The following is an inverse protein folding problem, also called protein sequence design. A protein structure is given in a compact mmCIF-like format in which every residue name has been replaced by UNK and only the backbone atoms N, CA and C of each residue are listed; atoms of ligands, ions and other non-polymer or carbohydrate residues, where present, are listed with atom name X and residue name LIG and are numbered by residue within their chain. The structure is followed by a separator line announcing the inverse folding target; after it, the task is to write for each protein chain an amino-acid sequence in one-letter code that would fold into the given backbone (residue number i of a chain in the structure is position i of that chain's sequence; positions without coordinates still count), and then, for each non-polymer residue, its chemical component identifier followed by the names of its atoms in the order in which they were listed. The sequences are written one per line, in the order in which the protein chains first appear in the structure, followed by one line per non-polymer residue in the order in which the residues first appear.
data_IF_952739868010
#
_entry.id   IF_952739868010
#
_cell.length_a   1.000
_cell.length_b   1.000
_cell.length_c   1.000
_cell.angle_alpha   90.00
_cell.angle_beta   90.00
_cell.angle_gamma   90.00
#
_symmetry.space_group_name_H-M   'P 1'
#
loop_
_entity.id
_entity.type
_entity.pdbx_description
1 polymer ?
#
# COMPACT_ATOMS: atom_id res chain seq x y z
N UNK A 1 16.77 18.03 -0.15
CA UNK A 1 15.18 18.46 1.27
C UNK A 1 14.41 16.78 1.64
N UNK A 2 14.25 16.72 2.93
CA UNK A 2 13.15 15.96 3.06
C UNK A 2 12.15 15.85 3.44
N UNK A 3 10.73 15.12 3.09
CA UNK A 3 9.79 15.40 2.93
C UNK A 3 8.64 13.99 3.84
N UNK A 4 7.75 14.24 4.01
CA UNK A 4 7.23 13.06 4.59
C UNK A 4 6.17 12.89 3.92
N UNK A 5 5.92 11.53 3.26
CA UNK A 5 4.82 11.24 2.42
C UNK A 5 3.37 10.93 3.17
N UNK A 6 2.49 11.70 2.71
CA UNK A 6 0.88 11.52 2.88
C UNK A 6 -0.20 10.96 2.21
N UNK A 7 0.36 10.06 1.18
CA UNK A 7 -0.86 9.67 0.30
C UNK A 7 -0.04 7.80 0.27
N UNK A 8 -1.21 6.85 -0.13
CA UNK A 8 -0.43 5.83 -0.49
C UNK A 8 0.20 5.55 -2.28
N UNK A 9 0.98 5.05 -1.79
CA UNK A 9 1.76 5.08 -3.70
C UNK A 9 0.93 4.31 -4.75
N UNK A 10 0.22 4.66 -5.78
CA UNK A 10 -0.51 3.41 -6.43
C UNK A 10 0.78 3.03 -7.33
N UNK A 11 1.79 3.84 -7.67
CA UNK A 11 2.89 2.51 -8.34
C UNK A 11 4.36 2.73 -8.45
N UNK A 12 4.54 3.73 -7.19
CA UNK A 12 5.84 3.68 -6.91
C UNK A 12 5.68 2.35 -5.43
N UNK A 13 6.91 1.58 -5.72
CA UNK A 13 7.65 0.52 -5.30
C UNK A 13 8.76 0.71 -4.09
N UNK A 14 8.46 0.24 -2.53
CA UNK A 14 9.67 0.30 -2.01
C UNK A 14 9.51 1.73 -0.90
N UNK A 15 8.12 2.14 -1.10
CA UNK A 15 7.67 3.29 -0.08
C UNK A 15 6.47 3.17 0.09
N UNK A 16 6.09 3.33 1.22
CA UNK A 16 4.70 3.96 2.48
C UNK A 16 4.15 5.20 2.69
N UNK A 17 3.11 5.28 3.00
CA UNK A 17 2.32 5.99 3.62
C UNK A 17 2.94 6.65 5.19
N UNK A 18 3.34 8.08 5.92
CA UNK A 18 3.93 8.71 6.26
C UNK A 18 6.12 8.04 6.18
N UNK A 19 6.40 7.74 5.01
CA UNK A 19 7.51 7.73 5.25
C UNK A 19 8.73 8.77 4.71
N UNK A 20 9.97 8.89 5.40
CA UNK A 20 10.45 10.25 4.92
C UNK A 20 11.30 10.08 3.56
N UNK A 21 11.13 10.48 2.75
CA UNK A 21 12.33 10.11 1.56
C UNK A 21 13.05 11.84 1.29
N UNK A 22 14.26 11.46 0.59
CA UNK A 22 15.06 12.46 -0.10
C UNK A 22 14.53 13.28 -1.04
N UNK A 23 14.13 14.59 -1.69
CA UNK A 23 14.05 14.80 -2.95
C UNK A 23 14.62 16.13 -3.41
N UNK A 24 15.20 16.47 -4.73
CA UNK A 24 15.72 17.29 -5.08
C UNK A 24 15.06 17.98 -6.41
N UNK A 25 15.01 19.63 -6.12
CA UNK A 25 14.02 19.98 -6.94
C UNK A 25 14.50 20.38 -8.09
N UNK A 26 14.03 19.59 -9.16
CA UNK A 26 13.83 19.92 -10.62
C UNK A 26 13.56 21.50 -11.22
N UNK A 27 14.19 22.14 -11.52
CA UNK A 27 14.08 23.96 -11.67
C UNK A 27 13.29 23.82 -13.34
N UNK A 28 13.51 23.21 -14.32
CA UNK A 28 13.43 23.32 -15.46
C UNK A 28 11.68 22.90 -15.55
N UNK A 29 11.18 21.71 -14.79
CA UNK A 29 9.94 20.64 -14.53
C UNK A 29 9.16 21.18 -13.73
N UNK A 30 9.83 22.06 -12.99
CA UNK A 30 9.25 22.74 -11.20
C UNK A 30 8.42 21.92 -10.37
N UNK A 31 8.99 20.61 -10.69
CA UNK A 31 8.68 19.61 -9.41
C UNK A 31 9.61 18.86 -8.48
N UNK A 32 9.61 18.32 -7.63
CA UNK A 32 10.29 17.47 -7.08
C UNK A 32 10.72 16.31 -7.15
N UNK A 33 11.93 15.62 -7.21
CA UNK A 33 12.24 14.56 -7.85
C UNK A 33 12.72 13.36 -6.35
N UNK A 34 12.42 12.25 -6.74
CA UNK A 34 12.73 11.66 -5.68
C UNK A 34 13.95 11.45 -5.70
N UNK A 35 14.91 11.31 -4.70
CA UNK A 35 16.34 10.87 -4.69
C UNK A 35 16.50 9.94 -4.06
N UNK A 36 16.32 9.30 -2.91
CA UNK A 36 16.51 8.59 -1.52
C UNK A 36 15.46 8.22 -0.34
N UNK A 37 15.11 7.35 -0.27
CA UNK A 37 14.53 6.42 1.18
C UNK A 37 15.46 6.98 1.75
N UNK A 38 14.68 7.45 2.75
CA UNK A 38 15.35 7.87 4.33
C UNK A 38 14.67 7.26 5.93
N UNK A 39 13.83 6.96 5.46
CA UNK A 39 13.06 6.15 6.98
C UNK A 39 11.68 5.65 7.11
N UNK A 40 11.81 4.33 7.02
CA UNK A 40 10.25 3.30 7.34
C UNK A 40 9.60 4.44 8.37
N UNK A 41 8.39 4.41 8.26
CA UNK A 41 6.76 5.09 9.11
C UNK A 41 6.52 3.93 9.89
N UNK A 42 6.80 2.80 9.50
CA UNK A 42 5.96 1.40 9.77
C UNK A 42 5.31 0.89 9.12
N UNK A 43 3.88 1.86 8.61
CA UNK A 43 3.35 1.40 7.32
C UNK A 43 4.02 0.39 6.60
N UNK A 44 2.88 -0.10 5.41
CA UNK A 44 3.33 -0.86 4.54
C UNK A 44 2.45 -0.88 3.47
N UNK A 45 2.40 -0.64 2.03
CA UNK A 45 1.41 -0.57 0.87
C UNK A 45 1.25 -1.83 0.50
N UNK A 46 0.24 -2.34 -0.10
CA UNK A 46 -0.28 -2.97 -0.72
C UNK A 46 -0.96 -2.89 -1.70
N UNK A 47 -1.46 -3.38 -3.29
CA UNK A 47 -2.04 -3.09 -4.37
C UNK A 47 -2.84 -4.29 -4.63
N UNK A 48 -4.05 -4.42 -4.78
CA UNK A 48 -4.90 -5.00 -4.71
C UNK A 48 -5.98 -4.67 -6.37
N UNK A 49 -5.86 -5.47 -7.10
CA UNK A 49 -6.48 -5.78 -8.14
C UNK A 49 -7.82 -6.54 -8.43
N UNK A 50 -8.99 -5.94 -8.25
CA UNK A 50 -10.22 -6.30 -8.29
C UNK A 50 -10.68 -8.05 -9.42
N UNK A 51 -10.64 -8.87 -10.08
CA UNK A 51 -10.96 -9.42 -11.14
C UNK A 51 -12.72 -9.29 -11.06
N UNK A 52 -13.34 -8.70 -11.54
CA UNK A 52 -14.74 -8.14 -11.76
C UNK A 52 -15.34 -7.41 -10.16
N UNK A 53 -16.49 -7.50 -10.24
CA UNK A 53 -17.13 -6.07 -9.33
C UNK A 53 -17.95 -7.00 -7.42
N UNK A 54 -17.62 -7.93 -7.95
CA UNK A 54 -18.65 -8.37 -6.65
C UNK A 54 -17.70 -8.67 -5.36
N UNK A 55 -16.29 -9.25 -5.41
CA UNK A 55 -15.66 -9.29 -4.07
C UNK A 55 -15.13 -7.75 -3.72
N UNK A 56 -14.95 -6.57 -4.15
CA UNK A 56 -14.51 -5.28 -4.43
C UNK A 56 -15.04 -5.31 -2.84
N UNK A 57 -16.75 -5.15 -2.14
CA UNK A 57 -17.46 -4.62 -0.97
C UNK A 57 -17.04 -5.34 -0.06
N UNK A 58 -16.88 -6.58 -0.42
CA UNK A 58 -16.43 -7.22 1.19
C UNK A 58 -15.09 -7.18 1.40
N UNK A 59 -13.99 -7.22 0.73
CA UNK A 59 -12.26 -6.74 0.74
C UNK A 59 -12.32 -5.60 1.42
N UNK A 60 -13.51 -4.40 0.73
CA UNK A 60 -13.03 -2.90 1.75
C UNK A 60 -13.56 -3.00 2.96
N UNK A 61 -14.94 -3.41 2.99
CA UNK A 61 -15.43 -4.05 4.26
C UNK A 61 -13.99 -4.76 5.43
N UNK A 62 -13.51 -5.50 5.03
CA UNK A 62 -12.73 -6.78 5.49
C UNK A 62 -11.54 -5.47 6.35
N UNK A 63 -10.77 -4.38 5.14
CA UNK A 63 -9.82 -3.73 5.13
C UNK A 63 -10.45 -2.18 6.08
N UNK A 64 -11.24 -2.19 6.42
CA UNK A 64 -11.97 -1.24 7.14
C UNK A 64 -12.13 -1.78 8.58
N UNK A 65 -12.41 -3.18 8.74
CA UNK A 65 -12.61 -3.53 9.93
C UNK A 65 -10.89 -4.00 10.33
N UNK A 66 -10.03 -3.93 9.79
CA UNK A 66 -8.68 -4.19 10.08
C UNK A 66 -7.92 -2.73 10.25
N UNK A 67 -9.23 -1.33 9.96
CA UNK A 67 -8.21 -0.28 10.04
C UNK A 67 -7.30 0.46 8.83
N UNK A 68 -7.28 -0.59 8.15
CA UNK A 68 -6.70 0.10 6.57
C UNK A 68 -7.35 0.94 6.22
N UNK A 69 -6.59 1.97 5.70
CA UNK A 69 -7.30 2.64 4.75
C UNK A 69 -6.41 2.74 3.03
N UNK A 70 -7.34 3.32 2.51
CA UNK A 70 -6.96 3.07 0.74
C UNK A 70 -7.19 4.21 -0.22
N UNK A 71 -6.01 4.74 -1.37
CA UNK A 71 -6.14 5.04 -2.50
C UNK A 71 -6.80 4.83 -3.89
N UNK A 72 -8.03 5.08 -4.46
CA UNK A 72 -8.95 4.68 -5.79
C UNK A 72 -8.81 6.02 -6.37
N UNK A 73 -8.34 5.60 -7.63
CA UNK A 73 -8.55 6.49 -8.98
C UNK A 73 -10.09 5.89 -9.96
N UNK A 74 -10.82 6.86 -10.27
CA UNK A 74 -11.73 6.49 -11.10
C UNK A 74 -11.48 5.80 -12.38
N UNK A 75 -10.54 6.24 -13.41
CA UNK A 75 -9.42 5.61 -13.88
C UNK A 75 -8.89 4.37 -14.03
N UNK A 76 -8.80 4.22 -12.55
CA UNK A 76 -8.16 2.88 -12.62
C UNK A 76 -9.61 1.84 -11.25
N UNK A 77 -10.78 1.83 -11.94
CA UNK A 77 -11.53 1.34 -11.42
C UNK A 77 -11.15 -0.31 -10.44
N UNK A 78 -10.84 -0.81 -11.05
CA UNK A 78 -10.47 -2.42 -10.51
C UNK A 78 -8.67 -2.30 -9.51
N UNK A 79 -8.32 -1.13 -9.80
CA UNK A 79 -7.11 -1.16 -8.72
C UNK A 79 -7.19 -0.19 -7.61
N UNK A 80 -6.94 -0.50 -6.38
CA UNK A 80 -6.76 0.23 -5.14
C UNK A 80 -4.89 -0.03 -4.46
N UNK A 81 -4.65 1.11 -3.90
CA UNK A 81 -3.33 1.65 -3.08
C UNK A 81 -3.88 1.44 -2.00
N UNK A 82 -3.35 0.31 -1.05
CA UNK A 82 -3.82 0.33 0.29
C UNK A 82 -2.53 0.48 1.27
N UNK A 83 -2.98 1.57 2.30
CA UNK A 83 -2.18 1.71 3.36
C UNK A 83 -2.72 1.11 4.40
N UNK A 84 -1.45 0.26 5.13
CA UNK A 84 -1.41 -0.76 6.17
C UNK A 84 -0.73 -0.35 7.33
N UNK A 85 -1.39 0.63 8.19
CA UNK A 85 -1.13 0.85 9.68
C UNK A 85 0.04 -0.04 10.40
N UNK A 86 0.80 0.36 11.01
CA UNK A 86 1.85 -0.61 11.81
C UNK A 86 0.72 -1.18 13.08
N UNK A 87 -0.17 -0.97 13.34
CA UNK A 87 -0.99 -1.58 14.40
C UNK A 87 -2.15 -3.07 13.51
N UNK A 88 -1.83 -3.05 12.79
CA UNK A 88 -2.58 -3.66 11.58
C UNK A 88 -1.70 -5.16 12.36
N UNK A 89 -2.51 -6.45 12.72
CA UNK A 89 -1.99 -7.61 12.24
C UNK A 89 -1.72 -7.84 10.68
N UNK A 90 -0.51 -7.70 10.62
CA UNK A 90 -0.80 -8.04 8.25
C UNK A 90 -0.66 -9.93 7.88
N UNK A 91 -0.17 -10.09 9.08
CA UNK A 91 0.03 -11.79 8.95
C UNK A 91 -1.62 -12.40 9.02
N UNK A 92 -2.34 -12.10 9.77
CA UNK A 92 -4.10 -12.66 9.64
C UNK A 92 -4.45 -11.47 8.02
N UNK A 93 -4.56 -10.67 8.19
CA UNK A 93 -4.82 -9.64 6.48
C UNK A 93 -4.65 -10.20 5.51
N UNK A 94 -3.52 -10.67 5.66
CA UNK A 94 -2.67 -11.74 4.23
C UNK A 94 -3.20 -12.95 4.28
N UNK A 95 -2.99 -13.74 5.00
CA UNK A 95 -4.08 -14.81 4.77
C UNK A 95 -5.17 -14.87 4.13
N UNK A 96 -6.40 -14.17 4.85
CA UNK A 96 -7.35 -13.86 4.24
C UNK A 96 -7.58 -13.78 2.99
N UNK A 97 -6.79 -12.61 2.47
CA UNK A 97 -6.34 -12.19 1.35
C UNK A 97 -5.98 -13.10 0.33
N UNK A 98 -4.79 -14.04 0.86
CA UNK A 98 -4.25 -15.07 -0.34
C UNK A 98 -5.88 -16.14 -0.41
N UNK A 99 -6.84 -15.85 0.23
CA UNK A 99 -7.45 -17.27 0.09
C UNK A 99 -8.73 -16.45 -0.90
N UNK A 100 -8.25 -15.11 -1.49
CA UNK A 100 -9.25 -14.26 -2.59
C UNK A 100 -8.48 -14.46 -4.09
N UNK A 101 -6.97 -14.40 -3.70
CA UNK A 101 -6.18 -15.03 -4.66
C UNK A 101 -6.23 -15.78 -5.02
N UNK A 102 -6.85 -17.28 -4.04
CA UNK A 102 -6.86 -18.42 -4.58
C UNK A 102 -7.62 -18.63 -5.29
N UNK A 103 -9.42 -17.85 -4.68
CA UNK A 103 -10.07 -17.98 -5.90
C UNK A 103 -10.38 -17.19 -6.66
N UNK A 104 -9.13 -16.39 -7.48
CA UNK A 104 -9.20 -15.73 -8.61
C UNK A 104 -10.09 -14.68 -8.75
N UNK A 105 -10.41 -14.37 -7.72
CA UNK A 105 -11.06 -12.84 -7.18
C UNK A 105 -10.35 -12.03 -7.55
N UNK A 106 -8.98 -11.60 -6.89
CA UNK A 106 -8.33 -10.45 -6.81
C UNK A 106 -6.98 -11.01 -7.16
N UNK A 107 -5.95 -9.58 -7.61
CA UNK A 107 -4.31 -9.89 -7.46
C UNK A 107 -4.07 -9.56 -6.67
N UNK A 108 -2.74 -9.61 -6.20
CA UNK A 108 -2.34 -8.67 -5.15
C UNK A 108 -1.01 -8.46 -4.94
N UNK A 109 -0.62 -7.14 -4.82
CA UNK A 109 1.12 -7.07 -4.80
C UNK A 109 1.19 -5.98 -3.65
N UNK A 110 2.76 -6.92 -2.30
CA UNK A 110 3.20 -6.16 -1.54
C UNK A 110 4.33 -5.31 -2.26
N UNK A 111 3.66 -4.01 -2.28
CA UNK A 111 4.31 -2.71 -3.42
C UNK A 111 5.66 -2.16 -1.98
N UNK A 112 5.46 -2.00 -0.85
CA UNK A 112 6.44 -2.17 0.16
C UNK A 112 6.06 -2.39 1.85
N UNK A 113 6.95 -3.33 2.19
CA UNK A 113 6.65 -3.88 3.28
C UNK A 113 7.99 -3.77 4.44
N UNK A 114 7.13 -3.06 5.19
CA UNK A 114 7.93 -2.16 6.64
C UNK A 114 8.51 -3.42 7.45
N UNK A 115 9.59 -3.47 8.24
CA UNK A 115 9.98 -4.66 9.24
C UNK A 115 8.97 -4.66 10.29
N UNK A 116 7.98 -3.91 10.68
CA UNK A 116 6.81 -4.29 11.56
C UNK A 116 6.52 -5.67 11.19
N UNK A 117 5.64 -5.46 9.66
CA UNK A 117 4.91 -6.23 9.44
C UNK A 117 5.87 -7.37 8.57
N UNK A 118 7.13 -7.62 7.71
CA UNK A 118 8.24 -8.34 7.48
C UNK A 118 8.07 -9.33 8.35
N UNK A 119 8.23 -9.28 9.67
CA UNK A 119 8.39 -9.66 10.74
C UNK A 119 7.27 -11.02 11.34
N UNK A 120 6.04 -10.63 11.37
CA UNK A 120 4.78 -11.31 11.07
C UNK A 120 4.70 -12.36 10.08
N UNK A 121 5.91 -12.50 8.92
CA UNK A 121 5.28 -13.19 7.98
C UNK A 121 6.03 -14.31 8.12
N UNK A 122 7.41 -14.02 8.99
CA UNK A 122 8.79 -15.05 9.14
C UNK A 122 8.49 -16.26 9.98
N UNK A 123 7.46 -16.53 10.36
CA UNK A 123 6.95 -17.81 11.06
C UNK A 123 6.28 -18.53 10.50
#
# INVERSE_FOLDING_TARGET
MEIRLVNTPFFARGIAFGDLVRVRPDHERRELVFEEFTAESGHSAIRIVFIGDAERPAVEARLCEAGCSWESAGQFGSLVAVDIPPTVDYGELRSWLVGKVDAGSVEIQESALSQVHRRQLAS
#
